data_IF_800456771457
#
_entry.id   IF_800456771457
#
_cell.length_a   1.000
_cell.length_b   1.000
_cell.length_c   1.000
_cell.angle_alpha   90.00
_cell.angle_beta   90.00
_cell.angle_gamma   90.00
#
_symmetry.space_group_name_H-M   'P 1'
#
loop_
_entity.id
_entity.type
_entity.pdbx_description
1 polymer ?
#
# COMPACT_ATOMS: atom_id res chain seq x y z
N UNK A 1 0.35 -18.67 -24.48
CA UNK A 1 -0.40 -17.89 -23.01
C UNK A 1 -0.49 -18.07 -22.03
N UNK A 2 -0.38 -18.88 -21.26
CA UNK A 2 0.22 -19.65 -20.24
C UNK A 2 1.07 -18.72 -19.61
N UNK A 3 2.18 -18.60 -19.89
CA UNK A 3 3.06 -17.93 -18.86
C UNK A 3 3.17 -16.17 -17.79
N UNK A 4 1.56 -15.52 -18.84
CA UNK A 4 1.28 -14.49 -18.12
C UNK A 4 0.52 -14.33 -17.32
N UNK A 5 -0.38 -15.53 -17.16
CA UNK A 5 -1.78 -15.77 -16.44
C UNK A 5 -1.29 -16.18 -15.18
N UNK A 6 0.33 -17.40 -15.07
CA UNK A 6 0.83 -17.55 -14.01
C UNK A 6 1.36 -16.55 -12.71
N UNK A 7 1.99 -15.43 -13.66
CA UNK A 7 2.71 -14.86 -12.99
C UNK A 7 2.13 -13.75 -11.78
N UNK A 8 0.99 -13.57 -11.77
CA UNK A 8 0.50 -13.06 -10.09
C UNK A 8 -0.01 -14.64 -9.29
N UNK A 9 0.35 -15.75 -9.66
CA UNK A 9 0.26 -16.78 -8.80
C UNK A 9 1.26 -17.22 -8.05
N UNK A 10 2.25 -16.89 -9.46
CA UNK A 10 3.33 -17.17 -8.54
C UNK A 10 4.19 -16.35 -7.45
N UNK A 11 4.08 -14.98 -8.28
CA UNK A 11 4.03 -13.74 -7.40
C UNK A 11 3.43 -13.83 -5.83
N UNK A 12 2.16 -13.71 -5.76
CA UNK A 12 1.21 -14.59 -4.79
C UNK A 12 2.14 -15.35 -3.70
N UNK A 13 2.01 -16.71 -3.90
CA UNK A 13 2.78 -17.68 -3.32
C UNK A 13 4.18 -17.38 -2.94
N UNK A 14 4.77 -16.38 -4.00
CA UNK A 14 6.43 -16.14 -3.24
C UNK A 14 6.49 -15.17 -2.30
N UNK A 15 5.32 -14.14 -2.18
CA UNK A 15 4.73 -13.37 -1.23
C UNK A 15 4.22 -13.60 0.40
N UNK A 16 3.58 -14.61 -0.10
CA UNK A 16 3.14 -15.82 1.08
C UNK A 16 4.43 -16.09 2.10
N UNK A 17 4.97 -17.27 0.73
CA UNK A 17 6.43 -17.63 1.40
C UNK A 17 7.45 -16.75 2.34
N UNK A 18 7.20 -15.35 1.34
CA UNK A 18 8.45 -14.35 2.41
C UNK A 18 7.50 -13.87 3.55
N UNK A 19 6.55 -13.72 3.47
CA UNK A 19 5.20 -13.32 4.58
C UNK A 19 5.66 -14.65 5.69
N UNK A 20 5.60 -15.60 6.15
CA UNK A 20 5.61 -16.66 6.62
C UNK A 20 6.98 -16.41 7.02
N UNK A 21 7.70 -16.65 6.46
CA UNK A 21 10.15 -16.77 6.50
C UNK A 21 10.16 -15.31 7.44
N UNK A 22 9.21 -14.01 7.17
CA UNK A 22 9.56 -13.23 7.96
C UNK A 22 9.02 -13.45 9.16
N UNK A 23 8.05 -14.01 9.65
CA UNK A 23 7.02 -14.51 10.58
C UNK A 23 7.96 -15.17 11.68
N UNK A 24 8.49 -16.49 10.85
CA UNK A 24 9.76 -17.14 11.72
C UNK A 24 10.97 -16.66 12.08
N UNK A 25 11.58 -15.79 11.56
CA UNK A 25 13.05 -14.81 11.37
C UNK A 25 12.35 -13.94 12.97
N UNK A 26 11.50 -13.31 12.71
CA UNK A 26 11.08 -12.42 13.50
C UNK A 26 10.63 -12.91 15.09
N UNK A 27 10.00 -14.43 15.39
CA UNK A 27 9.91 -15.58 16.37
C UNK A 27 11.33 -16.28 16.45
N UNK A 28 12.33 -16.10 16.03
CA UNK A 28 13.44 -17.06 16.24
C UNK A 28 14.23 -15.41 16.82
N UNK A 29 14.36 -14.35 16.16
CA UNK A 29 14.84 -12.87 16.74
C UNK A 29 14.36 -12.73 18.66
N UNK A 30 13.36 -12.63 18.62
CA UNK A 30 12.58 -12.13 19.68
C UNK A 30 12.74 -13.41 20.51
N UNK A 31 13.01 -14.94 20.10
CA UNK A 31 13.14 -15.77 21.28
C UNK A 31 14.91 -15.43 22.05
N UNK A 32 15.35 -14.70 21.68
CA UNK A 32 17.05 -14.24 21.50
C UNK A 32 17.00 -12.87 22.33
N UNK A 33 16.10 -12.60 23.02
CA UNK A 33 15.29 -11.07 23.55
C UNK A 33 15.76 -9.86 22.74
N UNK A 34 15.36 -9.91 20.79
CA UNK A 34 15.31 -8.90 20.21
C UNK A 34 13.70 -7.96 20.51
N UNK A 35 13.63 -6.98 20.73
CA UNK A 35 12.32 -6.40 20.67
C UNK A 35 11.94 -6.16 19.19
N UNK A 36 10.75 -6.80 19.03
CA UNK A 36 10.08 -6.79 17.79
C UNK A 36 10.23 -5.53 16.85
N UNK A 37 10.25 -4.22 17.41
CA UNK A 37 10.56 -2.87 16.83
C UNK A 37 11.45 -2.70 16.67
N UNK A 38 12.83 -3.11 17.15
CA UNK A 38 13.80 -3.24 16.80
C UNK A 38 13.98 -4.01 15.35
N UNK A 39 13.58 -5.04 15.44
CA UNK A 39 14.00 -6.28 14.37
C UNK A 39 13.13 -4.87 13.08
N UNK A 40 12.16 -4.68 13.35
CA UNK A 40 11.17 -4.26 12.16
C UNK A 40 11.55 -3.01 11.98
N UNK A 41 12.22 -2.04 12.35
CA UNK A 41 13.58 -0.90 11.81
C UNK A 41 14.49 -1.06 10.80
N UNK A 42 15.32 -2.19 11.75
CA UNK A 42 15.99 -2.54 10.51
C UNK A 42 16.15 -3.22 9.33
N UNK A 43 14.94 -3.98 9.52
CA UNK A 43 14.43 -4.57 8.54
C UNK A 43 14.18 -3.75 7.04
N UNK A 44 13.21 -2.86 7.62
CA UNK A 44 12.93 -1.67 6.92
C UNK A 44 13.57 -0.44 6.34
N UNK A 45 14.66 -0.44 7.55
CA UNK A 45 16.02 0.24 6.76
C UNK A 45 17.06 -0.10 5.74
N UNK A 46 17.10 -1.94 5.83
CA UNK A 46 17.78 -2.36 5.37
C UNK A 46 17.27 -2.34 3.42
N UNK A 47 15.85 -2.25 3.52
CA UNK A 47 15.13 -2.80 2.52
C UNK A 47 15.12 -1.35 1.54
N UNK A 48 15.15 0.05 2.59
CA UNK A 48 15.23 0.87 2.19
C UNK A 48 16.70 1.23 1.41
N UNK A 49 17.91 0.89 1.66
CA UNK A 49 18.94 0.84 1.86
C UNK A 49 19.19 0.04 0.07
N UNK A 50 18.38 -1.12 -0.27
CA UNK A 50 18.29 -2.14 -1.24
C UNK A 50 17.71 -1.64 -2.66
N UNK A 51 16.62 -1.12 -1.75
CA UNK A 51 15.69 -0.35 -2.98
C UNK A 51 15.76 0.91 -3.53
N UNK A 52 16.28 1.57 -2.55
CA UNK A 52 17.31 3.11 -3.46
C UNK A 52 18.38 3.14 -4.34
N UNK A 53 19.85 2.07 -4.10
CA UNK A 53 20.54 1.81 -5.36
C UNK A 53 19.17 0.66 -6.36
N UNK A 54 18.65 0.32 -5.84
CA UNK A 54 17.77 -0.97 -7.20
C UNK A 54 17.82 -0.33 -7.98
N UNK A 55 16.28 0.82 -7.27
CA UNK A 55 15.29 1.75 -8.63
C UNK A 55 16.57 2.78 -9.61
N UNK A 56 17.25 3.14 -8.60
CA UNK A 56 18.45 3.95 -9.59
C UNK A 56 18.94 3.20 -10.66
N UNK A 57 19.28 1.38 -10.47
CA UNK A 57 20.07 0.65 -11.52
C UNK A 57 18.97 0.45 -12.52
N UNK A 58 17.82 0.00 -11.83
CA UNK A 58 16.90 -0.31 -13.32
C UNK A 58 15.97 0.36 -13.83
N UNK A 59 15.88 1.59 -13.16
CA UNK A 59 15.04 2.53 -13.82
C UNK A 59 15.44 3.64 -14.87
N UNK A 60 17.04 3.35 -15.52
CA UNK A 60 17.49 4.53 -15.70
C UNK A 60 17.22 4.81 -17.04
N UNK A 61 16.36 4.27 -17.68
CA UNK A 61 15.52 5.35 -18.67
C UNK A 61 14.72 5.92 -19.02
N UNK A 62 13.15 5.28 -18.42
CA UNK A 62 12.25 5.82 -17.82
C UNK A 62 12.19 6.71 -16.90
N UNK A 63 12.52 7.75 -16.15
CA UNK A 63 12.19 7.63 -14.52
C UNK A 63 11.14 9.06 -14.85
N UNK A 64 9.75 8.40 -14.01
CA UNK A 64 9.24 9.37 -13.70
C UNK A 64 10.13 10.61 -12.88
N UNK A 65 9.74 12.22 -12.98
CA UNK A 65 10.52 13.15 -12.18
C UNK A 65 10.10 12.93 -10.80
N UNK A 66 11.02 12.59 -9.58
CA UNK A 66 10.80 12.62 -8.33
C UNK A 66 10.77 14.31 -7.41
N UNK A 67 9.47 14.40 -8.00
CA UNK A 67 8.88 15.88 -7.32
C UNK A 67 8.88 15.59 -5.95
N UNK A 68 9.11 16.89 -5.62
CA UNK A 68 9.00 17.11 -4.03
C UNK A 68 7.74 16.82 -3.03
N UNK A 69 6.82 16.58 -4.01
CA UNK A 69 5.34 16.08 -3.71
C UNK A 69 5.29 15.13 -3.19
N UNK A 70 6.33 13.86 -4.37
CA UNK A 70 5.92 12.46 -4.33
C UNK A 70 6.95 12.05 -3.16
N UNK A 71 8.31 12.74 -2.81
CA UNK A 71 8.98 12.66 -1.96
C UNK A 71 8.09 12.61 -0.60
N UNK A 72 7.00 13.90 -0.22
CA UNK A 72 6.54 14.38 0.89
C UNK A 72 5.59 13.19 0.96
N UNK A 73 5.04 12.81 -0.05
CA UNK A 73 4.31 11.51 -0.12
C UNK A 73 4.42 10.55 0.59
N UNK A 74 5.61 9.57 0.42
CA UNK A 74 6.36 7.99 1.05
C UNK A 74 7.15 8.97 2.50
N UNK A 75 7.38 10.04 2.84
CA UNK A 75 7.81 10.32 3.92
C UNK A 75 6.08 10.61 4.61
N UNK A 76 5.20 10.74 4.23
CA UNK A 76 4.02 10.73 5.32
C UNK A 76 3.59 9.39 5.39
N UNK A 77 3.46 8.48 4.61
CA UNK A 77 3.12 7.12 4.50
C UNK A 77 4.07 6.55 5.59
N UNK A 78 5.22 6.73 5.75
CA UNK A 78 6.39 6.03 6.63
C UNK A 78 5.74 7.11 7.74
N UNK A 79 5.47 7.70 8.06
CA UNK A 79 5.12 8.71 9.62
C UNK A 79 4.00 7.84 10.08
N UNK A 80 2.61 8.01 8.86
CA UNK A 80 1.72 6.97 9.52
C UNK A 80 1.83 5.88 9.40
N UNK A 81 2.71 4.98 8.78
CA UNK A 81 3.06 3.70 9.38
C UNK A 81 3.64 3.27 10.74
N UNK A 82 4.81 4.03 10.80
CA UNK A 82 5.35 4.45 12.34
C UNK A 82 4.07 4.45 13.27
N UNK A 83 3.34 5.67 13.26
CA UNK A 83 2.01 6.10 14.12
C UNK A 83 0.85 4.55 14.10
N UNK A 84 0.69 3.92 13.03
CA UNK A 84 0.08 3.08 13.19
C UNK A 84 0.49 1.82 13.82
N UNK A 85 1.88 2.16 13.99
CA UNK A 85 2.76 0.92 14.84
C UNK A 85 2.52 1.31 16.20
N UNK A 86 2.78 2.28 16.75
CA UNK A 86 3.11 2.70 17.87
C UNK A 86 1.08 2.53 18.34
N UNK A 87 0.45 2.75 17.92
CA UNK A 87 -0.81 2.47 17.83
C UNK A 87 -1.49 1.17 18.27
N UNK A 88 -0.37 0.64 17.29
CA UNK A 88 -0.71 -0.85 17.46
C UNK A 88 -0.54 -1.12 18.67
N UNK A 89 0.77 -1.15 19.06
CA UNK A 89 1.46 -1.29 20.45
C UNK A 89 0.30 -0.87 21.44
N UNK A 90 0.02 0.39 21.42
CA UNK A 90 -0.86 0.85 22.86
C UNK A 90 -2.05 0.17 22.22
N UNK A 91 -2.62 -0.33 21.15
CA UNK A 91 -4.16 -1.28 21.29
C UNK A 91 -3.48 -2.33 21.28
N UNK A 92 -2.65 -3.33 21.12
CA UNK A 92 -2.28 -4.61 21.84
C UNK A 92 -2.36 -4.74 23.22
N UNK A 93 -1.80 -3.47 24.23
CA UNK A 93 -2.17 -3.19 25.69
C UNK A 93 -3.32 -3.24 25.77
N UNK A 94 -4.27 -2.51 25.15
CA UNK A 94 -6.06 -2.26 25.76
C UNK A 94 -6.78 -2.86 25.31
N UNK A 95 -6.24 -4.25 23.92
CA UNK A 95 -6.68 -4.68 23.20
C UNK A 95 -6.82 -6.61 22.95
N UNK A 96 -8.37 -7.14 22.92
CA UNK A 96 -8.24 -8.08 23.44
C UNK A 96 -7.75 -8.94 21.91
N UNK A 97 -7.46 -9.95 21.68
CA UNK A 97 -7.50 -11.08 20.44
C UNK A 97 -8.31 -11.20 19.28
N UNK A 98 -10.01 -10.77 19.74
CA UNK A 98 -10.72 -10.98 19.53
C UNK A 98 -11.07 -9.73 18.22
N UNK A 99 -10.59 -8.51 19.10
CA UNK A 99 -10.88 -7.54 18.00
C UNK A 99 -10.18 -7.51 16.86
N UNK A 100 -8.69 -7.37 17.50
CA UNK A 100 -7.94 -7.71 16.16
C UNK A 100 -7.82 -8.57 15.19
N UNK A 101 -8.65 -9.43 15.20
CA UNK A 101 -9.33 -10.47 14.31
C UNK A 101 -10.26 -10.27 13.83
N UNK A 102 -11.48 -9.16 14.33
CA UNK A 102 -12.48 -9.02 13.82
C UNK A 102 -11.96 -7.59 12.80
N UNK A 103 -10.63 -6.91 13.31
CA UNK A 103 -10.49 -5.76 12.62
C UNK A 103 -9.88 -6.32 10.94
N UNK A 104 -9.27 -7.17 11.36
CA UNK A 104 -8.63 -8.38 10.13
C UNK A 104 -9.73 -8.86 9.15
N UNK A 105 -10.89 -8.81 9.70
CA UNK A 105 -12.17 -9.46 8.61
C UNK A 105 -12.53 -8.03 8.07
N UNK A 106 -12.61 -7.38 8.47
CA UNK A 106 -13.63 -5.82 8.15
C UNK A 106 -12.34 -5.34 6.84
N UNK A 107 -11.22 -5.62 7.14
CA UNK A 107 -10.60 -4.80 6.10
C UNK A 107 -10.59 -4.98 4.26
N UNK A 108 -11.03 -6.40 4.05
CA UNK A 108 -12.13 -6.04 2.76
C UNK A 108 -13.05 -5.53 2.39
N UNK A 109 -14.03 -6.03 3.47
CA UNK A 109 -15.46 -5.06 3.45
C UNK A 109 -14.94 -3.35 3.19
N UNK A 110 -13.85 -3.13 4.24
CA UNK A 110 -13.70 -1.61 4.07
C UNK A 110 -13.09 -1.42 2.85
N UNK A 111 -12.19 -1.70 2.21
CA UNK A 111 -11.36 -1.68 1.03
C UNK A 111 -12.53 -1.55 -0.05
N UNK A 112 -13.71 -2.54 -0.01
CA UNK A 112 -14.62 -2.73 -0.94
C UNK A 112 -15.57 -1.65 -0.88
N UNK A 113 -16.03 -1.04 0.14
CA UNK A 113 -16.51 0.61 0.35
C UNK A 113 -15.66 1.72 -0.02
N UNK A 114 -14.46 1.35 0.30
CA UNK A 114 -13.85 2.65 -0.30
C UNK A 114 -13.40 2.47 -1.92
N UNK A 115 -13.34 1.67 -2.08
CA UNK A 115 -12.95 1.12 -3.45
C UNK A 115 -14.30 2.11 -4.45
N UNK A 116 -15.67 1.27 -3.91
CA UNK A 116 -17.01 2.48 -4.79
C UNK A 116 -17.36 3.19 -4.45
N UNK A 117 -16.77 4.15 -3.16
CA UNK A 117 -17.22 5.50 -2.85
C UNK A 117 -15.61 6.21 -3.33
N UNK A 118 -14.47 5.78 -3.88
CA UNK A 118 -13.70 6.31 -4.76
C UNK A 118 -14.16 6.43 -6.12
N UNK A 119 -14.34 5.46 -6.52
CA UNK A 119 -15.21 5.05 -7.97
C UNK A 119 -16.22 5.79 -8.40
N UNK A 120 -17.29 6.66 -7.35
CA UNK A 120 -17.96 7.12 -7.34
C UNK A 120 -17.59 8.93 -7.37
N UNK A 121 -16.19 8.86 -6.84
CA UNK A 121 -15.94 10.28 -6.41
C UNK A 121 -14.80 10.58 -7.11
N UNK A 122 -14.89 9.92 -8.29
CA UNK A 122 -13.54 10.30 -9.46
C UNK A 122 -14.49 10.71 -10.69
N UNK A 123 -14.95 12.19 -10.40
CA UNK A 123 -15.92 13.16 -11.21
C UNK A 123 -14.80 13.43 -12.73
N UNK A 124 -14.16 13.05 -12.80
CA UNK A 124 -13.90 13.20 -14.37
C UNK A 124 -14.35 12.64 -15.58
N UNK A 125 -15.08 11.79 -15.48
CA UNK A 125 -15.89 11.38 -16.45
C UNK A 125 -17.39 12.57 -16.38
N UNK A 126 -17.87 13.08 -15.54
CA UNK A 126 -19.03 14.02 -15.69
C UNK A 126 -18.88 15.19 -16.01
N UNK A 127 -17.26 16.32 -15.92
CA UNK A 127 -17.07 17.02 -16.56
C UNK A 127 -16.75 16.85 -18.12
N UNK A 128 -16.65 16.24 -18.50
CA UNK A 128 -16.25 15.57 -20.16
C UNK A 128 -18.32 15.26 -20.54
N UNK A 129 -18.70 14.69 -20.18
CA UNK A 129 -20.09 14.81 -20.53
C UNK A 129 -20.98 15.78 -20.21
N UNK A 130 -20.90 16.68 -18.99
CA UNK A 130 -21.68 18.03 -19.14
C UNK A 130 -21.03 19.37 -20.38
N UNK A 131 -19.87 18.91 -20.98
CA UNK A 131 -19.26 19.81 -21.69
C UNK A 131 -19.74 19.26 -23.38
N UNK A 132 -19.78 17.82 -23.76
CA UNK A 132 -21.13 17.40 -24.63
C UNK A 132 -22.01 17.98 -24.66
N UNK A 133 -22.77 17.70 -23.80
CA UNK A 133 -24.77 17.95 -23.79
C UNK A 133 -24.52 19.58 -23.87
N UNK A 134 -23.74 20.57 -23.86
CA UNK A 134 -23.10 21.82 -23.85
C UNK A 134 -23.23 22.39 -25.27
N UNK A 135 -22.15 21.73 -25.76
CA UNK A 135 -21.98 21.90 -27.10
C UNK A 135 -22.95 21.22 -28.18
N UNK A 136 -23.89 20.40 -27.61
CA UNK A 136 -24.97 19.88 -28.47
C UNK A 136 -26.02 20.36 -28.35
N UNK A 137 -26.11 21.32 -27.00
CA UNK A 137 -27.54 22.43 -27.16
C UNK A 137 -27.05 23.86 -27.61
N UNK A 138 -26.07 24.15 -28.05
CA UNK A 138 -25.19 25.52 -29.17
C UNK A 138 -25.69 25.31 -30.27
N UNK A 139 -25.82 23.87 -30.93
CA UNK A 139 -25.78 23.36 -32.39
C UNK A 139 -27.19 23.20 -32.67
N UNK A 140 -28.31 23.27 -31.76
CA UNK A 140 -29.55 22.87 -32.42
C UNK A 140 -30.51 24.32 -32.28
N UNK A 141 -29.81 25.42 -32.05
CA UNK A 141 -30.37 26.86 -31.45
C UNK A 141 -29.70 27.80 -32.82
N UNK A 142 -28.96 27.37 -33.73
CA UNK A 142 -28.68 27.98 -34.65
C UNK A 142 -29.30 27.57 -36.39
#
# INVERSE_FOLDING_TARGET
MGLKAAVPFVGMVMAECAQVGLMILSKAAMSDGMTSFIFVLYSNALASLILLPSSFFLHRSERPPLTCPILCGFFLLGLFGMLAQIFGYAGIYLSSATLATAMLNLIPGFTFILAVAFRFSSPLDFAHSLNLISMTHDQLLK
#
